data_IF_897244452983
#
_entry.id   IF_897244452983
#
_cell.length_a   1.000
_cell.length_b   1.000
_cell.length_c   1.000
_cell.angle_alpha   90.00
_cell.angle_beta   90.00
_cell.angle_gamma   90.00
#
_symmetry.space_group_name_H-M   'P 1'
#
loop_
_entity.id
_entity.type
_entity.pdbx_description
1 polymer ?
#
# COMPACT_ATOMS: atom_id res chain seq x y z
N UNK A 1 46.04 -5.96 -14.70
CA UNK A 1 44.67 -6.11 -13.64
C UNK A 1 44.42 -4.98 -13.11
N UNK A 2 43.20 -4.63 -13.30
CA UNK A 2 42.78 -3.67 -12.59
C UNK A 2 42.79 -3.70 -10.68
N UNK A 3 42.67 -2.69 -10.08
CA UNK A 3 42.97 -2.91 -8.38
C UNK A 3 41.45 -3.30 -8.07
N UNK A 4 41.86 -4.30 -6.87
CA UNK A 4 40.23 -3.85 -6.13
C UNK A 4 39.15 -3.18 -5.73
N UNK A 5 40.16 -1.63 -5.57
CA UNK A 5 39.43 -0.65 -5.70
C UNK A 5 38.77 -0.11 -6.62
N UNK A 6 39.34 0.00 -7.76
CA UNK A 6 38.50 0.46 -9.08
C UNK A 6 37.73 -0.34 -9.41
N UNK A 7 37.65 -1.86 -9.40
CA UNK A 7 36.71 -2.95 -9.54
C UNK A 7 35.59 -2.78 -8.65
N UNK A 8 35.67 -2.28 -7.48
CA UNK A 8 34.04 -1.46 -6.67
C UNK A 8 33.93 -0.06 -7.03
N UNK A 9 34.50 0.76 -7.05
CA UNK A 9 34.32 2.09 -7.07
C UNK A 9 34.00 2.37 -8.58
N UNK A 10 34.20 1.97 -9.30
CA UNK A 10 33.84 2.05 -11.15
C UNK A 10 32.31 2.01 -10.79
N UNK A 11 31.94 0.54 -10.50
CA UNK A 11 30.28 -0.02 -10.88
C UNK A 11 29.77 1.00 -9.35
N UNK A 12 29.82 1.60 -8.23
CA UNK A 12 29.56 2.20 -7.29
C UNK A 12 29.25 3.31 -7.79
N UNK A 13 30.24 4.19 -8.74
CA UNK A 13 29.98 5.82 -9.11
C UNK A 13 28.98 5.98 -10.41
N UNK A 14 29.20 4.52 -11.14
CA UNK A 14 28.25 4.07 -12.22
C UNK A 14 26.44 4.06 -11.70
N UNK A 15 26.76 3.20 -10.89
CA UNK A 15 25.05 3.31 -9.91
C UNK A 15 24.47 4.75 -9.22
N UNK A 16 25.43 5.21 -8.69
CA UNK A 16 25.51 6.35 -8.36
C UNK A 16 24.82 7.45 -9.16
N UNK A 17 25.38 7.41 -10.04
CA UNK A 17 25.45 8.71 -11.39
C UNK A 17 24.08 8.33 -12.25
N UNK A 18 24.07 7.23 -12.41
CA UNK A 18 22.80 6.48 -13.38
C UNK A 18 21.45 6.84 -12.54
N UNK A 19 21.51 6.43 -11.45
CA UNK A 19 20.26 7.19 -10.15
C UNK A 19 20.21 8.13 -10.27
N UNK A 20 21.25 9.01 -10.30
CA UNK A 20 20.86 10.35 -10.72
C UNK A 20 20.12 11.11 -11.94
N UNK A 21 20.51 10.27 -13.05
CA UNK A 21 20.22 10.91 -14.25
C UNK A 21 19.03 10.27 -15.19
N UNK A 22 18.74 8.93 -14.42
CA UNK A 22 17.87 8.29 -15.47
C UNK A 22 16.61 7.45 -14.18
N UNK A 23 15.49 7.82 -14.28
CA UNK A 23 14.03 7.24 -13.58
C UNK A 23 14.22 5.81 -13.58
N UNK A 24 14.10 5.09 -12.81
CA UNK A 24 14.03 3.71 -13.36
C UNK A 24 12.81 3.17 -13.13
N UNK A 25 12.12 3.80 -11.85
CA UNK A 25 10.71 3.21 -11.80
C UNK A 25 9.50 4.47 -11.33
N UNK A 26 8.59 4.21 -11.94
CA UNK A 26 7.15 5.13 -11.85
C UNK A 26 7.33 6.01 -10.88
N UNK A 27 7.87 6.07 -9.59
CA UNK A 27 8.14 6.53 -7.94
C UNK A 27 9.33 7.43 -8.59
N UNK A 28 9.34 8.41 -8.20
CA UNK A 28 10.70 9.33 -7.66
C UNK A 28 11.82 8.91 -7.32
N UNK A 29 11.26 8.04 -5.88
CA UNK A 29 11.78 8.32 -4.41
C UNK A 29 12.61 6.63 -4.86
N UNK A 30 12.41 5.70 -5.51
CA UNK A 30 12.21 4.51 -6.10
C UNK A 30 13.85 4.48 -6.34
N UNK A 31 14.49 5.23 -6.84
CA UNK A 31 15.78 4.88 -7.93
C UNK A 31 16.83 4.94 -6.02
N UNK A 32 16.26 5.07 -4.57
CA UNK A 32 17.28 4.97 -3.76
C UNK A 32 17.31 3.53 -3.28
N UNK A 33 16.36 2.74 -3.52
CA UNK A 33 16.27 1.23 -3.96
C UNK A 33 17.59 0.59 -4.65
N UNK A 34 18.03 1.35 -5.74
CA UNK A 34 19.12 1.44 -6.82
C UNK A 34 20.46 2.07 -5.81
N UNK A 35 20.60 3.37 -5.76
CA UNK A 35 21.52 4.09 -5.22
C UNK A 35 22.10 2.97 -4.29
N UNK A 36 21.65 2.49 -3.39
CA UNK A 36 21.92 1.88 -1.53
C UNK A 36 22.80 0.95 -1.98
N UNK A 37 23.09 -0.32 -3.25
CA UNK A 37 24.15 -0.80 -3.72
C UNK A 37 25.63 0.25 -4.16
N UNK A 38 25.32 1.34 -4.65
CA UNK A 38 26.54 2.47 -4.70
C UNK A 38 27.50 2.48 -3.21
N UNK A 39 26.00 2.62 -2.34
CA UNK A 39 26.87 2.87 -0.81
C UNK A 39 27.54 1.81 -0.30
N UNK A 40 26.95 0.52 -0.39
CA UNK A 40 27.82 -0.36 -0.25
C UNK A 40 28.80 -0.82 -0.43
N UNK A 41 28.85 -0.74 -1.75
CA UNK A 41 30.00 -1.22 -2.43
C UNK A 41 31.30 -0.08 -2.42
N UNK A 42 30.57 1.54 -1.67
CA UNK A 42 31.84 2.08 -1.30
C UNK A 42 32.16 1.72 0.10
N UNK A 43 31.27 1.61 0.84
CA UNK A 43 31.67 1.55 2.81
C UNK A 43 32.77 0.69 3.09
N UNK A 44 33.51 -0.02 2.32
CA UNK A 44 34.80 -1.18 2.79
C UNK A 44 36.04 0.16 2.53
N UNK A 45 35.94 1.11 1.63
CA UNK A 45 37.06 1.59 0.95
C UNK A 45 37.22 3.23 2.07
N UNK A 46 35.55 3.62 2.35
CA UNK A 46 35.82 4.52 2.97
C UNK A 46 36.10 4.52 4.30
N UNK A 47 35.87 2.82 5.49
CA UNK A 47 36.38 2.71 5.96
C UNK A 47 37.73 2.80 6.27
N UNK A 48 38.62 2.19 5.15
CA UNK A 48 39.43 1.40 5.43
C UNK A 48 40.72 2.49 5.28
N UNK A 49 40.39 3.19 4.20
CA UNK A 49 41.20 4.74 2.91
C UNK A 49 41.07 6.27 3.93
N UNK A 50 39.46 6.71 4.87
CA UNK A 50 39.15 7.54 5.73
C UNK A 50 38.46 7.39 6.95
N UNK A 51 38.20 6.51 7.75
CA UNK A 51 37.87 6.06 8.61
C UNK A 51 38.96 5.57 9.77
N UNK A 52 39.56 4.36 9.40
CA UNK A 52 40.32 3.57 9.83
C UNK A 52 42.08 4.61 10.24
N UNK A 53 42.01 5.37 9.45
CA UNK A 53 43.71 6.57 9.64
C UNK A 53 42.85 7.64 10.76
N UNK A 54 41.88 7.63 11.40
CA UNK A 54 41.71 8.69 12.14
C UNK A 54 42.14 8.00 13.23
N UNK A 55 42.50 9.12 14.56
CA UNK A 55 42.73 8.28 15.88
C UNK A 55 41.53 7.58 16.49
N UNK A 56 41.53 6.95 17.65
CA UNK A 56 41.10 5.91 17.92
C UNK A 56 39.28 6.83 18.62
N UNK A 57 39.67 7.88 19.22
CA UNK A 57 38.63 8.55 19.87
C UNK A 57 37.37 9.77 18.40
N UNK A 58 38.12 9.71 17.63
CA UNK A 58 37.55 10.73 17.06
C UNK A 58 36.91 9.35 15.91
N UNK A 59 37.14 8.67 15.59
CA UNK A 59 36.63 7.00 15.13
C UNK A 59 35.55 6.57 15.87
N UNK A 60 35.48 6.37 17.12
CA UNK A 60 34.24 6.05 17.81
C UNK A 60 33.01 6.99 18.12
N UNK A 61 33.83 8.69 17.53
CA UNK A 61 32.76 9.76 17.48
C UNK A 61 32.12 9.66 16.60
N UNK A 62 32.95 9.43 15.66
CA UNK A 62 31.61 9.08 14.03
C UNK A 62 31.21 8.06 14.45
N UNK A 63 31.31 6.79 14.36
CA UNK A 63 30.83 5.82 14.94
C UNK A 63 29.32 5.87 15.56
N UNK A 64 29.28 6.25 16.36
CA UNK A 64 28.32 6.50 17.51
C UNK A 64 27.42 7.62 16.91
N UNK A 65 28.15 9.02 16.26
CA UNK A 65 26.88 9.99 15.47
C UNK A 65 26.60 9.08 14.30
N UNK A 66 26.66 8.17 13.28
CA UNK A 66 26.43 7.91 11.78
C UNK A 66 25.20 6.41 12.94
N UNK A 67 25.46 5.93 13.64
CA UNK A 67 24.92 4.51 13.74
C UNK A 67 23.58 5.33 15.00
N UNK A 68 23.73 6.24 15.46
CA UNK A 68 22.84 6.84 16.27
C UNK A 68 22.04 7.75 15.66
N UNK A 69 22.15 7.60 14.28
CA UNK A 69 21.25 9.36 13.90
C UNK A 69 19.93 8.21 13.48
N UNK A 70 20.06 6.90 13.26
CA UNK A 70 18.47 6.58 13.45
C UNK A 70 17.95 6.11 14.66
N UNK A 71 18.54 6.21 15.53
CA UNK A 71 17.64 6.39 17.09
C UNK A 71 16.98 7.65 17.25
N UNK A 72 17.48 8.43 16.87
CA UNK A 72 17.45 9.98 16.89
C UNK A 72 15.95 9.81 16.07
N UNK A 73 15.54 9.45 15.14
CA UNK A 73 14.67 9.02 14.49
C UNK A 73 13.56 8.40 14.97
N UNK A 74 13.75 7.63 15.69
CA UNK A 74 12.96 6.68 16.34
C UNK A 74 12.22 7.31 17.44
N UNK A 75 12.86 8.26 18.38
CA UNK A 75 12.57 8.97 19.17
C UNK A 75 11.12 9.91 18.95
N UNK A 76 10.63 10.42 17.39
CA UNK A 76 10.15 10.75 17.62
C UNK A 76 8.05 9.63 17.01
N UNK A 77 8.80 8.33 16.82
CA UNK A 77 8.20 7.60 16.37
C UNK A 77 7.62 6.61 17.62
N UNK A 78 8.56 6.32 18.74
CA UNK A 78 8.13 5.89 20.02
C UNK A 78 7.84 6.49 21.07
N UNK A 79 8.01 7.90 21.30
CA UNK A 79 7.85 8.96 21.84
C UNK A 79 6.00 8.27 22.51
N UNK A 80 5.86 8.21 23.93
CA UNK A 80 4.39 8.38 24.24
C UNK A 80 3.03 8.76 24.40
N UNK A 81 2.30 8.28 23.81
CA UNK A 81 0.89 8.74 23.16
C UNK A 81 1.21 9.01 21.66
N UNK A 82 1.82 8.87 20.88
CA UNK A 82 1.76 8.22 19.71
C UNK A 82 1.66 6.98 19.02
N UNK A 83 0.17 6.69 18.97
CA UNK A 83 0.06 5.34 18.66
C UNK A 83 -0.06 4.83 17.36
N UNK A 84 1.24 5.63 16.33
CA UNK A 84 1.74 4.48 15.38
C UNK A 84 0.37 4.97 14.33
N UNK A 85 1.08 4.51 13.05
CA UNK A 85 0.41 4.40 11.92
C UNK A 85 -0.53 3.35 11.70
N UNK A 86 -1.84 3.15 11.99
CA UNK A 86 -2.50 1.82 12.54
C UNK A 86 -2.80 0.94 10.82
N UNK A 87 -1.91 -0.29 11.08
CA UNK A 87 -1.82 -1.10 9.66
C UNK A 87 -3.49 -1.58 9.48
N UNK A 88 -3.22 -2.11 10.36
CA UNK A 88 -4.33 -3.87 10.36
C UNK A 88 -5.11 -3.68 12.33
N UNK A 89 -6.26 -3.35 12.09
CA UNK A 89 -7.23 -3.95 13.67
C UNK A 89 -7.78 -5.43 13.49
N UNK A 90 -6.92 -6.11 14.12
CA UNK A 90 -7.04 -7.99 14.09
C UNK A 90 -8.41 -8.30 14.55
N UNK A 91 -9.05 -7.57 15.37
CA UNK A 91 -10.26 -7.70 15.64
C UNK A 91 -11.56 -7.98 14.72
N UNK A 92 -10.97 -6.49 13.70
CA UNK A 92 -12.10 -6.17 12.68
C UNK A 92 -11.68 -7.11 11.67
N UNK A 93 -10.20 -7.62 10.97
CA UNK A 93 -9.40 -8.80 10.12
C UNK A 93 -10.32 -10.29 10.85
N UNK A 94 -10.86 -10.58 11.70
CA UNK A 94 -11.44 -11.57 12.28
C UNK A 94 -12.50 -11.62 12.16
N UNK A 95 -13.54 -10.55 12.72
CA UNK A 95 -14.73 -11.01 12.70
C UNK A 95 -15.38 -10.26 10.86
N UNK A 96 -14.34 -9.63 10.05
CA UNK A 96 -14.59 -9.83 8.58
C UNK A 96 -14.42 -11.10 7.81
N UNK A 97 -13.77 -11.98 8.74
CA UNK A 97 -13.06 -13.20 7.83
C UNK A 97 -13.91 -14.33 8.28
N UNK A 98 -14.73 -14.15 9.65
CA UNK A 98 -16.03 -14.72 9.81
C UNK A 98 -17.06 -14.61 8.40
N UNK A 99 -17.85 -13.70 8.68
CA UNK A 99 -18.54 -13.28 7.83
C UNK A 99 -18.55 -13.49 6.32
N UNK A 100 -17.14 -13.34 5.92
CA UNK A 100 -17.03 -13.71 4.43
C UNK A 100 -16.95 -15.15 3.89
N UNK A 101 -15.80 -15.52 5.41
CA UNK A 101 -15.85 -17.39 5.07
C UNK A 101 -17.05 -17.87 4.03
N UNK A 102 -18.57 -17.90 4.29
CA UNK A 102 -19.31 -18.95 3.88
C UNK A 102 -19.44 -18.00 2.41
N UNK A 103 -19.17 -16.76 1.77
CA UNK A 103 -19.26 -16.58 0.89
C UNK A 103 -18.29 -17.26 -0.33
N UNK A 104 -19.19 -17.01 -1.42
CA UNK A 104 -18.11 -17.76 -2.76
C UNK A 104 -16.96 -17.24 -2.87
N UNK A 105 -15.73 -17.87 -3.35
CA UNK A 105 -14.24 -17.04 -3.20
C UNK A 105 -14.26 -16.32 -4.53
N UNK A 106 -14.98 -16.53 -5.93
CA UNK A 106 -14.75 -15.96 -6.70
C UNK A 106 -15.65 -14.50 -6.54
N UNK A 107 -16.51 -14.71 -5.65
CA UNK A 107 -17.22 -13.10 -5.72
C UNK A 107 -16.78 -12.21 -5.45
N UNK A 108 -16.61 -11.61 -6.56
CA UNK A 108 -16.14 -9.83 -6.11
C UNK A 108 -17.01 -8.66 -5.45
N UNK A 109 -15.78 -8.18 -4.71
CA UNK A 109 -16.77 -6.75 -3.45
C UNK A 109 -16.19 -5.85 -4.42
N UNK A 110 -17.36 -4.79 -4.10
CA UNK A 110 -17.39 -3.52 -3.97
C UNK A 110 -16.64 -2.64 -2.64
N UNK A 111 -15.86 -2.11 -2.77
CA UNK A 111 -15.03 -1.72 -1.16
C UNK A 111 -14.10 -0.52 -1.53
N UNK A 112 -13.84 0.20 -0.94
CA UNK A 112 -12.67 1.21 -0.74
C UNK A 112 -11.16 0.90 -1.40
N UNK A 113 -11.00 0.96 -2.13
CA UNK A 113 -9.60 0.80 -3.00
C UNK A 113 -8.21 1.63 -1.89
N UNK A 114 -8.07 0.75 -0.94
CA UNK A 114 -7.13 0.35 0.09
C UNK A 114 -5.88 -0.53 0.01
N UNK A 115 -4.77 -0.51 0.69
CA UNK A 115 -3.93 -1.48 0.56
C UNK A 115 -4.07 -2.76 1.18
N UNK A 116 -4.77 -1.86 2.64
CA UNK A 116 -4.55 -2.68 3.69
C UNK A 116 -6.27 -3.17 4.32
N UNK A 117 -7.09 -3.12 2.82
CA UNK A 117 -8.50 -3.69 2.80
C UNK A 117 -8.73 -5.17 3.71
N UNK A 118 -9.42 -5.48 4.91
CA UNK A 118 -9.98 -6.28 5.83
C UNK A 118 -9.97 -7.35 4.43
N UNK A 119 -10.98 -7.12 3.30
CA UNK A 119 -11.39 -8.00 2.13
C UNK A 119 -10.21 -8.74 1.52
N UNK A 120 -8.80 -7.83 1.08
CA UNK A 120 -7.75 -8.00 0.49
C UNK A 120 -7.12 -8.84 1.60
N UNK A 121 -6.68 -8.48 2.62
CA UNK A 121 -6.23 -9.85 3.58
C UNK A 121 -6.72 -11.27 3.93
N UNK A 122 -8.04 -11.13 3.96
CA UNK A 122 -8.77 -12.57 3.68
C UNK A 122 -9.02 -13.13 1.95
N UNK A 123 -8.21 -12.71 1.45
CA UNK A 123 -8.14 -13.05 0.11
C UNK A 123 -9.16 -13.17 -0.87
N UNK A 124 -9.89 -12.31 -0.57
CA UNK A 124 -10.97 -12.06 -1.48
C UNK A 124 -10.68 -11.09 -2.45
N UNK A 125 -11.79 -11.06 -3.49
CA UNK A 125 -11.17 -10.54 -4.61
C UNK A 125 -12.13 -8.84 -4.84
N UNK A 126 -11.99 -7.70 -4.79
CA UNK A 126 -12.18 -6.41 -4.68
C UNK A 126 -12.33 -6.44 -6.36
N UNK A 127 -13.08 -5.03 -6.54
CA UNK A 127 -12.87 -4.30 -7.59
C UNK A 127 -11.98 -4.10 -8.12
N UNK A 128 -11.28 -3.06 -7.27
CA UNK A 128 -9.42 -2.46 -7.62
C UNK A 128 -8.69 -2.47 -5.89
N UNK A 129 -8.13 -2.80 -5.65
CA UNK A 129 -7.13 -2.78 -5.08
C UNK A 129 -6.73 -1.29 -4.85
N UNK A 130 -5.09 -0.71 -4.10
CA UNK A 130 -4.61 0.52 -4.02
C UNK A 130 -4.23 1.09 -5.47
N UNK A 131 -4.73 2.17 -5.61
CA UNK A 131 -4.45 2.36 -6.95
C UNK A 131 -3.00 2.53 -7.06
N UNK A 132 -2.53 3.55 -6.01
CA UNK A 132 -0.88 3.78 -5.85
C UNK A 132 0.31 2.34 -6.70
N UNK A 133 -0.95 1.33 -6.29
CA UNK A 133 0.06 0.19 -6.76
C UNK A 133 -0.57 0.02 -8.22
N UNK A 134 -1.15 0.03 -8.63
CA UNK A 134 -2.02 -0.42 -9.90
C UNK A 134 -1.31 0.77 -10.66
N UNK A 135 -1.01 1.74 -10.36
CA UNK A 135 -0.20 2.74 -11.09
C UNK A 135 1.00 2.26 -11.36
N UNK A 136 2.19 1.65 -10.50
CA UNK A 136 3.40 1.33 -10.43
C UNK A 136 3.33 0.33 -11.01
N UNK A 137 2.60 -1.01 -10.83
CA UNK A 137 2.46 -2.04 -11.65
C UNK A 137 2.22 -2.05 -13.15
N UNK A 138 1.79 -0.60 -13.92
CA UNK A 138 1.61 -0.32 -15.00
C UNK A 138 -0.06 -0.94 -15.71
N UNK A 139 -1.45 -0.82 -14.76
CA UNK A 139 -2.49 -1.05 -15.41
C UNK A 139 -3.11 0.01 -15.43
N UNK A 140 -3.20 0.56 -17.19
CA UNK A 140 -3.36 1.61 -17.44
C UNK A 140 -4.92 2.44 -17.51
N UNK A 141 -6.42 0.76 -16.74
CA UNK A 141 -7.50 1.59 -17.17
C UNK A 141 -7.67 1.51 -15.05
N UNK A 142 -6.68 1.62 -14.57
CA UNK A 142 -7.14 1.77 -13.27
C UNK A 142 -8.04 2.71 -12.25
N UNK A 143 -7.49 3.97 -13.19
CA UNK A 143 -8.02 5.16 -13.22
C UNK A 143 -9.42 5.08 -13.85
N UNK A 144 -10.52 4.86 -14.70
CA UNK A 144 -11.53 4.64 -15.03
C UNK A 144 -12.59 3.80 -14.25
N UNK A 145 -11.99 2.80 -13.55
CA UNK A 145 -12.44 1.82 -12.52
C UNK A 145 -12.87 2.12 -11.56
N UNK A 146 -11.58 3.23 -10.94
CA UNK A 146 -11.62 3.50 -9.89
C UNK A 146 -12.59 4.87 -9.99
N UNK A 147 -13.09 5.78 -10.82
CA UNK A 147 -13.99 6.65 -11.36
C UNK A 147 -15.35 6.03 -10.98
N UNK A 148 -15.65 4.59 -11.55
CA UNK A 148 -16.89 4.35 -11.94
C UNK A 148 -17.02 3.26 -10.05
N UNK A 149 -15.74 3.06 -9.89
CA UNK A 149 -16.07 2.23 -8.61
C UNK A 149 -16.85 3.17 -7.30
N UNK A 150 -16.20 4.68 -7.27
CA UNK A 150 -16.49 5.57 -6.66
C UNK A 150 -17.55 6.47 -6.81
N UNK A 151 -18.26 6.10 -8.39
CA UNK A 151 -19.30 7.10 -8.31
C UNK A 151 -20.92 5.51 -8.20
N UNK A 152 -20.31 4.61 -8.10
CA UNK A 152 -21.26 3.19 -7.85
C UNK A 152 -21.51 3.54 -6.08
N UNK A 153 -20.04 3.39 -5.43
CA UNK A 153 -20.20 3.91 -3.75
C UNK A 153 -20.82 4.89 -3.58
N UNK A 154 -20.87 6.28 -4.04
CA UNK A 154 -21.61 7.23 -3.84
C UNK A 154 -23.12 7.29 -4.24
N UNK A 155 -23.61 6.09 -4.65
CA UNK A 155 -24.63 5.99 -4.79
C UNK A 155 -25.20 6.94 -5.90
N UNK A 156 -24.24 7.51 -6.68
CA UNK A 156 -25.17 8.74 -8.00
C UNK A 156 -25.85 7.53 -9.38
N UNK A 157 -26.68 7.93 -9.80
CA UNK A 157 -27.74 7.99 -11.02
C UNK A 157 -27.32 6.49 -11.01
N UNK A 158 -27.14 6.05 -12.37
CA UNK A 158 -27.20 4.29 -12.53
C UNK A 158 -26.21 3.66 -11.98
N UNK A 159 -26.14 3.57 -10.40
CA UNK A 159 -25.47 2.65 -9.53
C UNK A 159 -25.37 1.07 -9.76
N UNK A 160 -26.23 0.49 -10.28
CA UNK A 160 -26.87 -0.92 -10.87
C UNK A 160 -26.24 -1.17 -12.04
N UNK A 161 -26.29 -0.36 -13.14
CA UNK A 161 -25.41 -0.64 -14.34
C UNK A 161 -23.54 -0.37 -14.16
N UNK A 162 -23.43 0.53 -13.36
CA UNK A 162 -22.40 0.27 -13.07
C UNK A 162 -21.73 -0.95 -12.20
N UNK A 163 -22.57 -1.18 -11.41
CA UNK A 163 -22.25 -2.47 -10.12
C UNK A 163 -22.62 -3.67 -11.29
N UNK A 164 -22.98 -3.81 -12.57
CA UNK A 164 -22.69 -5.08 -13.42
C UNK A 164 -21.50 -5.05 -14.52
N UNK A 165 -21.54 -3.62 -14.50
CA UNK A 165 -20.10 -3.54 -15.63
C UNK A 165 -19.09 -4.23 -14.91
N UNK A 166 -18.71 -3.70 -13.15
CA UNK A 166 -17.50 -3.87 -12.28
C UNK A 166 -17.58 -5.72 -12.05
N UNK A 167 -18.93 -6.04 -12.01
CA UNK A 167 -18.85 -7.67 -11.88
C UNK A 167 -19.01 -7.83 -10.50
N UNK A 168 -19.87 -6.60 -9.58
CA UNK A 168 -20.08 -6.63 -8.10
C UNK A 168 -20.66 -7.60 -7.75
N UNK A 169 -20.85 -8.68 -7.29
CA UNK A 169 -21.44 -9.83 -6.27
C UNK A 169 -22.17 -9.05 -5.01
N UNK A 170 -20.50 -8.73 -4.10
CA UNK A 170 -21.21 -7.90 -3.00
C UNK A 170 -20.79 -7.02 -2.52
N UNK A 171 -21.65 -5.67 -1.67
CA UNK A 171 -20.63 -4.40 -1.59
C UNK A 171 -20.32 -4.86 0.11
N UNK A 172 -19.23 -4.04 0.58
CA UNK A 172 -18.56 -4.10 1.87
C UNK A 172 -19.10 -2.28 1.66
N UNK A 173 -19.11 -2.17 3.85
CA UNK A 173 -19.61 -0.83 4.09
C UNK A 173 -19.28 -1.22 5.60
N UNK A 174 -17.49 -0.38 5.45
CA UNK A 174 -16.77 -0.77 6.83
C UNK A 174 -16.38 0.76 7.10
N UNK A 175 -15.51 1.29 7.89
CA UNK A 175 -14.87 2.08 8.51
C UNK A 175 -14.74 3.38 7.39
N UNK A 176 -13.73 2.73 6.01
CA UNK A 176 -12.86 3.18 4.88
C UNK A 176 -13.78 4.00 4.44
N UNK A 177 -14.69 2.78 3.52
CA UNK A 177 -16.09 3.85 3.15
C UNK A 177 -16.97 4.56 3.57
N UNK A 178 -17.09 4.74 4.65
CA UNK A 178 -17.40 5.62 5.36
C UNK A 178 -17.11 6.98 5.81
N UNK A 179 -15.66 6.97 5.91
CA UNK A 179 -14.89 8.18 5.70
C UNK A 179 -14.24 8.24 4.47
N UNK A 180 -14.66 7.62 3.45
CA UNK A 180 -14.00 8.15 2.03
C UNK A 180 -15.43 8.11 1.19
N UNK A 181 -16.63 7.66 1.18
CA UNK A 181 -17.76 7.91 0.67
C UNK A 181 -18.76 8.80 1.75
N UNK A 182 -18.20 9.97 1.94
CA UNK A 182 -19.34 10.14 2.96
C UNK A 182 -20.41 11.03 2.87
N UNK A 183 -20.16 11.36 1.42
CA UNK A 183 -21.56 11.85 0.70
C UNK A 183 -22.77 10.73 -0.08
N UNK A 184 -22.04 9.38 0.24
CA UNK A 184 -23.24 8.24 -0.50
C UNK A 184 -24.45 8.15 -0.01
N UNK A 185 -25.36 8.17 -0.67
CA UNK A 185 -27.01 7.51 -0.25
C UNK A 185 -27.05 6.34 -0.26
N UNK A 186 -26.12 5.66 0.04
CA UNK A 186 -26.08 4.16 -0.32
C UNK A 186 -27.65 3.34 -0.18
N UNK A 187 -28.10 3.52 -1.83
CA UNK A 187 -29.17 3.11 -2.14
C UNK A 187 -29.34 1.41 -2.29
N UNK A 188 -28.34 0.81 -2.21
CA UNK A 188 -28.63 -0.42 -1.26
C UNK A 188 -28.87 -0.92 -0.35
N UNK A 189 -28.48 -0.27 0.96
CA UNK A 189 -29.39 -0.46 2.10
C UNK A 189 -30.38 -0.43 2.42
N UNK A 190 -31.20 -0.21 1.49
CA UNK A 190 -33.14 -0.27 1.10
C UNK A 190 -33.67 -1.49 0.19
N UNK A 191 -32.65 -1.54 -1.00
CA UNK A 191 -32.75 -2.47 -2.26
C UNK A 191 -32.11 -4.06 -2.34
N UNK A 192 -31.04 -4.08 -1.79
CA UNK A 192 -30.20 -5.20 -1.05
C UNK A 192 -29.94 -6.02 -0.16
N UNK A 193 -30.31 -7.51 -0.06
CA UNK A 193 -30.22 -8.34 1.34
C UNK A 193 -29.27 -8.21 2.08
N UNK A 194 -29.05 -7.82 3.42
CA UNK A 194 -27.93 -7.80 4.13
C UNK A 194 -27.57 -9.20 4.18
N UNK A 195 -26.20 -9.27 4.30
CA UNK A 195 -26.09 -10.52 3.94
C UNK A 195 -25.43 -10.96 5.56
N UNK A 196 -24.19 -9.60 6.09
CA UNK A 196 -23.99 -9.84 7.38
C UNK A 196 -23.81 -8.79 7.58
N UNK A 197 -23.42 -8.12 9.32
CA UNK A 197 -23.32 -6.69 9.72
C UNK A 197 -22.22 -6.83 11.27
N UNK A 198 -21.49 -6.15 11.44
CA UNK A 198 -21.18 -6.03 12.75
C UNK A 198 -20.42 -5.09 12.70
N UNK A 199 -19.73 -4.77 14.09
CA UNK A 199 -18.91 -3.53 14.63
C UNK A 199 -18.16 -2.46 13.60
N UNK A 200 -17.71 -4.15 12.95
CA UNK A 200 -16.43 -3.81 11.37
C UNK A 200 -17.26 -3.12 10.09
N UNK A 201 -19.11 -3.20 10.46
CA UNK A 201 -19.75 -2.98 8.84
C UNK A 201 -20.48 -4.15 8.47
N UNK A 202 -21.10 -3.68 7.11
CA UNK A 202 -21.94 -4.16 6.75
C UNK A 202 -21.74 -5.06 5.39
N UNK A 203 -22.30 -6.06 4.77
CA UNK A 203 -22.35 -6.64 3.40
C UNK A 203 -23.65 -7.13 2.93
N UNK A 204 -23.67 -6.38 1.74
CA UNK A 204 -24.90 -6.48 1.47
C UNK A 204 -24.75 -7.53 -0.14
N UNK A 205 -25.72 -7.90 -0.27
CA UNK A 205 -25.85 -8.96 -2.24
C UNK A 205 -26.27 -8.58 -2.91
N UNK A 206 -25.90 -8.12 -4.26
CA UNK A 206 -26.61 -7.96 -5.22
C UNK A 206 -27.15 -8.73 -6.63
N UNK A 207 -26.71 -10.43 -5.74
CA UNK A 207 -26.99 -11.02 -6.81
C UNK A 207 -28.52 -10.96 -7.29
N UNK A 208 -29.48 -10.84 -5.87
CA UNK A 208 -31.02 -10.54 -6.76
C UNK A 208 -30.96 -9.50 -7.66
N UNK A 209 -30.49 -8.56 -8.07
CA UNK A 209 -30.70 -7.31 -8.22
C UNK A 209 -29.84 -7.39 -9.70
N UNK A 210 -29.17 -8.38 -10.06
CA UNK A 210 -28.73 -8.61 -11.35
C UNK A 210 -29.44 -9.70 -12.54
N UNK A 211 -30.31 -10.52 -11.70
CA UNK A 211 -31.04 -10.80 -13.00
C UNK A 211 -31.72 -10.26 -13.69
N UNK A 212 -31.99 -10.20 -15.16
CA UNK A 212 -32.55 -9.80 -15.94
C UNK A 212 -34.18 -10.55 -15.89
N UNK A 213 -35.12 -9.48 -15.90
CA UNK A 213 -36.41 -9.70 -16.07
C UNK A 213 -36.37 -11.01 -17.33
#
# INVERSE_FOLDING_TARGET
>A
KLTEEIAFLLPAFAIFVSGLLFQFAPWDWDNLKLMIWAYFLLLPFLWSQLVARWSVPVRVGVCIALFSSGFISLFGGLAAGRPGFGLIDRGELDAVGAAVRPLPVEARFAAYPTYNHPLLLQGRKVVMGYPGHLWTEGFDHYAATQSQLRDMMQGIGNWRQISRALDVRYIFWGREEMMNYSGSTRPWETTAPLVASGRWGSIYDLGQIQSPP
#
